data_IF_673987870051
#
_entry.id   IF_673987870051
#
_cell.length_a   1.000
_cell.length_b   1.000
_cell.length_c   1.000
_cell.angle_alpha   90.00
_cell.angle_beta   90.00
_cell.angle_gamma   90.00
#
_symmetry.space_group_name_H-M   'P 1'
#
loop_
_entity.id
_entity.type
_entity.pdbx_description
1 polymer ?
#
# COMPACT_ATOMS: atom_id res chain seq x y z
N UNK A 1 -9.35 37.28 -80.28
CA UNK A 1 -9.43 36.24 -79.32
C UNK A 1 -8.67 35.37 -78.57
N UNK A 2 -7.62 34.96 -79.24
CA UNK A 2 -6.88 34.33 -77.75
C UNK A 2 -5.99 34.92 -76.63
N UNK A 3 -6.38 36.49 -76.40
CA UNK A 3 -6.12 36.74 -75.08
C UNK A 3 -6.79 36.75 -73.89
N UNK A 4 -8.12 36.41 -74.33
CA UNK A 4 -9.27 35.56 -73.28
C UNK A 4 -8.49 34.18 -72.69
N UNK A 5 -8.40 33.64 -73.68
CA UNK A 5 -7.71 32.00 -73.15
C UNK A 5 -6.97 32.28 -72.13
N UNK A 6 -5.43 32.35 -72.84
CA UNK A 6 -4.63 32.84 -71.80
C UNK A 6 -4.31 33.18 -70.42
N UNK A 7 -5.74 34.18 -70.19
CA UNK A 7 -5.86 34.78 -68.30
C UNK A 7 -7.07 33.79 -67.75
N UNK A 8 -7.93 33.12 -68.68
CA UNK A 8 -8.61 31.82 -67.84
C UNK A 8 -7.67 30.68 -68.00
N UNK A 9 -6.72 30.35 -68.50
CA UNK A 9 -5.75 29.37 -67.92
C UNK A 9 -4.95 29.59 -66.89
N UNK A 10 -4.56 31.35 -66.75
CA UNK A 10 -3.46 31.62 -65.85
C UNK A 10 -4.59 31.45 -64.31
N UNK A 11 -5.47 31.99 -64.15
CA UNK A 11 -6.65 31.79 -63.17
C UNK A 11 -6.79 30.50 -62.97
N UNK A 12 -7.11 29.59 -63.54
CA UNK A 12 -7.12 28.43 -63.44
C UNK A 12 -6.23 27.11 -62.76
N UNK A 13 -4.75 27.48 -62.69
CA UNK A 13 -3.48 27.23 -62.83
C UNK A 13 -3.58 28.00 -61.54
N UNK A 14 -3.55 28.82 -61.08
CA UNK A 14 -3.51 29.91 -59.90
C UNK A 14 -4.51 29.36 -58.69
N UNK A 15 -5.83 28.86 -59.03
CA UNK A 15 -6.66 28.36 -58.24
C UNK A 15 -6.32 26.80 -58.38
N UNK A 16 -5.66 26.09 -58.63
CA UNK A 16 -5.36 24.72 -58.89
C UNK A 16 -4.08 25.05 -57.79
N UNK A 17 -3.07 25.80 -58.24
CA UNK A 17 -1.62 25.40 -57.18
C UNK A 17 -2.77 26.33 -55.75
N UNK A 18 -3.40 27.15 -55.66
CA UNK A 18 -4.08 27.10 -54.10
C UNK A 18 -4.55 25.80 -53.58
N UNK A 19 -5.60 25.57 -53.99
CA UNK A 19 -6.28 24.16 -53.58
C UNK A 19 -5.34 23.10 -53.29
N UNK A 20 -3.96 23.35 -53.87
CA UNK A 20 -3.14 22.26 -53.80
C UNK A 20 -2.14 22.71 -52.15
N UNK A 21 -2.13 23.84 -52.28
CA UNK A 21 -1.30 24.35 -50.85
C UNK A 21 -2.11 24.19 -49.65
N UNK A 22 -3.28 24.18 -49.85
CA UNK A 22 -4.27 24.26 -48.80
C UNK A 22 -4.64 22.41 -48.63
N UNK A 23 -4.59 22.02 -49.20
CA UNK A 23 -4.52 20.25 -49.51
C UNK A 23 -3.32 19.49 -48.49
N UNK A 24 -2.44 20.41 -48.86
CA UNK A 24 -0.88 19.71 -47.86
C UNK A 24 -0.63 20.05 -46.75
N UNK A 25 -1.69 21.04 -46.02
CA UNK A 25 -1.66 21.85 -44.70
C UNK A 25 -2.47 20.90 -43.82
N UNK A 26 -2.74 20.04 -44.15
CA UNK A 26 -3.68 19.26 -43.27
C UNK A 26 -2.81 17.94 -42.68
N UNK A 27 -1.58 18.23 -42.14
CA UNK A 27 -1.25 17.29 -41.22
C UNK A 27 -1.85 17.15 -40.14
N UNK A 28 -3.06 16.24 -39.79
CA UNK A 28 -3.82 15.66 -39.11
C UNK A 28 -2.41 14.60 -38.04
N UNK A 29 -1.98 15.70 -36.99
CA UNK A 29 -1.02 15.85 -35.91
C UNK A 29 -2.15 14.57 -35.25
N UNK A 30 -2.05 13.35 -35.66
CA UNK A 30 -2.89 12.55 -34.10
C UNK A 30 -1.80 12.52 -33.36
N UNK A 31 -2.82 13.44 -32.61
CA UNK A 31 -2.25 13.70 -30.90
C UNK A 31 -2.02 12.34 -30.25
N UNK A 32 -0.59 11.67 -30.29
CA UNK A 32 -0.40 10.16 -29.68
C UNK A 32 -0.83 9.95 -28.34
N UNK A 33 -1.38 9.80 -27.89
CA UNK A 33 -1.82 9.24 -26.64
C UNK A 33 -0.79 8.31 -26.04
N UNK A 34 -0.06 8.41 -25.14
CA UNK A 34 0.86 7.33 -24.64
C UNK A 34 -0.29 5.86 -23.86
N UNK A 35 0.13 4.58 -24.29
CA UNK A 35 -0.56 3.55 -23.50
C UNK A 35 0.11 2.67 -22.39
N UNK A 36 -0.08 2.85 -21.55
CA UNK A 36 0.26 1.95 -20.68
C UNK A 36 0.69 0.32 -20.93
N UNK A 37 2.29 0.40 -20.87
CA UNK A 37 3.04 -1.00 -21.28
C UNK A 37 2.33 -1.96 -20.09
N UNK A 38 2.00 -2.04 -19.24
CA UNK A 38 1.29 -2.91 -18.31
C UNK A 38 0.51 -4.11 -19.21
N UNK A 39 0.65 -5.20 -19.34
CA UNK A 39 -0.01 -6.32 -19.38
C UNK A 39 -0.41 -7.14 -18.40
N UNK A 40 -1.95 -7.10 -18.22
CA UNK A 40 -2.18 -7.97 -17.11
C UNK A 40 -3.78 -8.59 -17.73
N UNK A 41 -3.68 -9.24 -18.54
CA UNK A 41 -5.09 -10.72 -19.27
C UNK A 41 -5.36 -11.11 -17.74
N UNK A 42 -6.96 -10.83 -17.69
CA UNK A 42 -7.33 -11.51 -15.72
C UNK A 42 -7.90 -12.92 -16.08
N UNK A 43 -6.92 -13.58 -16.94
CA UNK A 43 -7.74 -14.84 -17.24
C UNK A 43 -6.31 -15.66 -16.73
N UNK A 44 -5.59 -15.24 -17.22
CA UNK A 44 -4.23 -15.82 -16.93
C UNK A 44 -3.19 -15.24 -15.87
N UNK A 45 -3.31 -14.30 -15.42
CA UNK A 45 -2.89 -14.22 -13.88
C UNK A 45 -3.07 -14.98 -12.65
N UNK A 46 -1.99 -14.91 -11.28
CA UNK A 46 -1.34 -14.51 -11.35
C UNK A 46 -0.20 -14.74 -12.36
N UNK A 47 0.82 -14.07 -13.26
CA UNK A 47 1.72 -14.90 -13.95
C UNK A 47 3.22 -15.58 -13.13
N UNK A 48 3.88 -16.64 -13.91
CA UNK A 48 4.78 -16.76 -12.67
C UNK A 48 6.25 -15.90 -12.83
N UNK A 49 6.08 -14.88 -13.51
CA UNK A 49 7.48 -14.30 -13.50
C UNK A 49 6.79 -12.57 -13.44
N UNK A 50 7.27 -11.91 -12.46
CA UNK A 50 6.94 -10.58 -12.09
C UNK A 50 7.29 -9.55 -13.44
N UNK A 51 8.15 -9.48 -14.12
CA UNK A 51 8.25 -9.10 -15.50
C UNK A 51 7.39 -9.08 -16.61
N UNK A 52 6.47 -9.89 -16.62
CA UNK A 52 5.56 -10.64 -17.52
C UNK A 52 4.38 -9.34 -17.16
N UNK A 53 4.33 -8.68 -15.71
CA UNK A 53 3.37 -7.91 -16.24
C UNK A 53 3.65 -6.61 -16.71
N UNK A 54 5.07 -6.41 -16.84
CA UNK A 54 5.32 -4.54 -17.32
C UNK A 54 5.34 -3.58 -16.24
N UNK A 55 5.31 -3.79 -14.89
CA UNK A 55 4.94 -2.60 -14.23
C UNK A 55 6.15 -1.80 -13.98
N UNK A 56 7.24 -2.16 -14.25
CA UNK A 56 8.37 -1.55 -14.20
C UNK A 56 9.30 -1.57 -15.16
N UNK A 57 9.88 -0.61 -16.13
CA UNK A 57 10.60 -0.12 -16.94
C UNK A 57 12.41 -0.27 -17.12
N UNK A 58 12.69 -0.73 -17.74
CA UNK A 58 14.44 -1.04 -17.72
C UNK A 58 15.13 -2.25 -16.57
N UNK A 59 16.02 -2.16 -15.63
CA UNK A 59 16.56 -2.82 -15.15
C UNK A 59 15.43 -2.86 -14.00
N UNK A 60 14.46 -4.23 -13.41
CA UNK A 60 13.62 -4.72 -12.96
C UNK A 60 13.71 -3.81 -11.27
N UNK A 61 15.19 -4.53 -10.57
CA UNK A 61 15.68 -4.47 -9.39
C UNK A 61 15.38 -2.16 -8.93
N UNK A 62 15.62 -1.96 -9.79
CA UNK A 62 15.21 -0.30 -10.03
C UNK A 62 13.90 -0.13 -9.43
N UNK A 63 12.80 -1.06 -9.78
CA UNK A 63 11.40 -0.70 -9.67
C UNK A 63 10.76 0.45 -9.99
N UNK A 64 11.64 1.24 -11.48
CA UNK A 64 11.02 2.59 -12.25
C UNK A 64 9.59 2.12 -12.49
N UNK A 65 8.56 2.88 -12.23
CA UNK A 65 7.37 2.76 -12.62
C UNK A 65 7.56 2.78 -14.05
N UNK A 66 6.63 1.89 -14.58
CA UNK A 66 5.99 2.20 -16.05
C UNK A 66 5.28 3.08 -16.27
N UNK A 67 4.93 3.57 -17.43
CA UNK A 67 3.44 4.99 -17.47
C UNK A 67 2.13 4.24 -16.95
N UNK A 68 1.79 5.11 -16.14
CA UNK A 68 0.34 5.05 -15.60
C UNK A 68 0.66 4.07 -14.45
N UNK A 69 1.66 3.66 -13.72
CA UNK A 69 2.33 2.90 -12.35
C UNK A 69 2.47 3.96 -11.97
N UNK A 70 1.36 4.38 -10.60
CA UNK A 70 1.69 5.50 -9.68
C UNK A 70 2.45 4.78 -8.39
N UNK A 71 3.37 5.54 -8.04
CA UNK A 71 3.63 5.31 -6.44
C UNK A 71 3.17 6.51 -5.45
N UNK A 72 2.58 5.28 -4.65
CA UNK A 72 1.76 5.67 -2.99
C UNK A 72 2.67 5.74 -1.83
N UNK A 73 2.52 5.99 -0.99
CA UNK A 73 2.77 5.51 0.57
C UNK A 73 1.56 6.13 1.69
N UNK A 74 1.77 5.53 2.62
CA UNK A 74 0.79 5.34 3.95
C UNK A 74 1.40 6.40 4.94
N UNK A 75 0.57 7.22 5.22
CA UNK A 75 1.17 8.21 6.39
C UNK A 75 1.89 7.18 7.63
N UNK A 76 1.36 5.86 7.95
CA UNK A 76 1.96 4.99 8.78
C UNK A 76 2.17 3.65 7.96
N UNK A 77 3.28 2.94 8.32
CA UNK A 77 3.47 1.98 7.45
C UNK A 77 3.30 0.99 8.45
N UNK A 78 2.65 -0.91 8.08
CA UNK A 78 3.11 -1.59 8.84
C UNK A 78 4.28 -2.14 9.02
N UNK A 79 5.09 -2.28 10.01
CA UNK A 79 5.90 -3.23 10.40
C UNK A 79 6.16 -4.27 10.21
N UNK A 80 7.21 -4.90 9.26
CA UNK A 80 7.72 -5.92 9.14
C UNK A 80 9.34 -6.19 8.80
N UNK A 81 9.63 -6.54 10.16
CA UNK A 81 11.09 -6.61 10.62
C UNK A 81 11.79 -5.76 9.84
N UNK A 82 11.85 -4.38 9.96
CA UNK A 82 12.09 -3.10 9.54
C UNK A 82 12.81 -2.98 7.66
N UNK A 83 11.90 -4.18 7.24
CA UNK A 83 11.84 -3.65 5.70
C UNK A 83 11.27 -2.82 5.08
N UNK A 84 11.69 -1.82 4.53
CA UNK A 84 11.32 -1.41 3.76
C UNK A 84 10.56 -1.32 2.21
N UNK A 85 9.56 -0.43 1.93
CA UNK A 85 8.48 -0.93 1.00
C UNK A 85 8.44 0.23 0.35
N UNK A 86 8.46 0.00 -1.35
CA UNK A 86 7.74 0.48 -2.13
C UNK A 86 5.96 0.02 -2.38
N UNK A 87 5.24 1.34 -2.97
CA UNK A 87 4.35 0.99 -3.32
C UNK A 87 3.35 1.40 -4.51
N UNK A 88 2.87 0.98 -5.56
CA UNK A 88 2.53 1.26 -6.49
C UNK A 88 0.83 0.91 -6.94
N UNK A 89 0.00 1.71 -7.66
CA UNK A 89 -0.78 0.87 -8.06
C UNK A 89 -0.98 1.14 -9.37
N UNK A 90 -2.25 0.79 -10.35
CA UNK A 90 -2.51 0.58 -11.48
C UNK A 90 -3.52 -0.25 -11.77
N UNK A 91 -4.18 0.67 -13.03
CA UNK A 91 -5.58 0.52 -13.46
C UNK A 91 -5.68 0.58 -14.81
N UNK A 92 -6.71 -0.08 -15.42
CA UNK A 92 -6.91 -0.20 -16.80
C UNK A 92 -7.35 1.02 -17.00
N UNK A 93 -7.02 1.67 -18.74
CA UNK A 93 -7.46 2.58 -18.91
C UNK A 93 -9.21 3.24 -18.94
N UNK A 94 -9.59 4.29 -18.41
CA UNK A 94 -11.03 4.52 -18.49
C UNK A 94 -11.24 4.39 -17.46
N UNK A 95 -11.18 3.55 -16.61
CA UNK A 95 -11.34 3.11 -15.32
C UNK A 95 -11.36 3.85 -13.91
N UNK A 96 -11.92 4.14 -13.00
CA UNK A 96 -11.34 5.18 -11.43
C UNK A 96 -11.75 4.09 -10.22
N UNK A 97 -11.14 4.54 -9.36
CA UNK A 97 -11.70 4.09 -8.13
C UNK A 97 -12.60 5.05 -7.05
N UNK A 98 -13.73 4.77 -6.59
CA UNK A 98 -14.38 5.76 -5.97
C UNK A 98 -14.08 5.83 -4.59
N UNK A 99 -14.88 6.83 -3.78
CA UNK A 99 -14.27 7.35 -2.42
C UNK A 99 -15.67 6.60 -1.48
N UNK A 100 -15.71 5.89 -0.33
CA UNK A 100 -16.99 6.13 0.40
C UNK A 100 -16.42 5.77 2.05
N UNK A 101 -15.44 6.87 2.28
CA UNK A 101 -15.31 7.30 3.21
C UNK A 101 -13.87 7.17 3.73
N UNK A 102 -13.30 8.43 5.19
CA UNK A 102 -12.02 7.47 5.19
C UNK A 102 -11.26 6.66 5.46
N UNK A 103 -11.83 5.83 6.52
CA UNK A 103 -11.33 4.84 6.96
C UNK A 103 -11.71 3.54 6.18
N UNK A 104 -12.40 3.49 5.25
CA UNK A 104 -12.66 2.78 4.36
C UNK A 104 -11.65 2.84 2.92
N UNK A 105 -11.60 1.28 2.46
CA UNK A 105 -10.62 0.90 1.49
C UNK A 105 -11.00 1.64 0.09
N UNK A 106 -10.62 2.43 -0.53
CA UNK A 106 -11.32 2.94 -2.14
C UNK A 106 -12.18 1.95 -2.74
N UNK A 107 -12.50 1.63 -3.46
CA UNK A 107 -13.88 0.92 -4.26
C UNK A 107 -12.95 0.82 -5.40
N UNK A 108 -12.06 0.17 -5.89
CA UNK A 108 -11.01 0.14 -6.70
C UNK A 108 -12.26 -0.85 -8.08
N UNK A 109 -12.08 0.01 -9.47
CA UNK A 109 -12.35 -1.36 -10.59
C UNK A 109 -11.90 -2.46 -10.33
N UNK A 110 -12.20 -3.94 -11.41
CA UNK A 110 -12.05 -4.53 -11.85
C UNK A 110 -10.32 -4.32 -12.90
N UNK A 111 -9.57 -5.15 -12.72
CA UNK A 111 -7.99 -4.77 -13.30
C UNK A 111 -7.39 -4.23 -12.58
N UNK A 112 -7.44 -3.63 -11.41
CA UNK A 112 -6.70 -2.85 -10.52
C UNK A 112 -5.36 -3.69 -9.92
N UNK A 113 -4.58 -3.10 -10.21
CA UNK A 113 -3.48 -4.16 -9.26
C UNK A 113 -2.94 -3.17 -8.13
N UNK A 114 -2.30 -3.55 -7.14
CA UNK A 114 -1.88 -3.36 -5.93
C UNK A 114 -0.40 -3.87 -5.55
N UNK A 115 0.32 -2.78 -5.88
CA UNK A 115 1.70 -3.91 -5.89
C UNK A 115 2.68 -3.50 -4.68
N UNK A 116 3.14 -4.39 -4.05
CA UNK A 116 3.99 -3.76 -2.43
C UNK A 116 5.65 -4.43 -2.70
N UNK A 117 6.34 -3.48 -2.59
CA UNK A 117 7.70 -4.41 -2.53
C UNK A 117 8.48 -4.18 -1.12
N UNK A 118 8.87 -5.50 -0.62
CA UNK A 118 10.04 -4.94 0.39
C UNK A 118 11.25 -5.41 0.08
N UNK A 119 12.11 -4.32 0.87
CA UNK A 119 13.77 -4.54 1.02
C UNK A 119 14.46 -3.85 1.55
N UNK A 120 15.82 -4.15 1.90
CA UNK A 120 16.75 -3.46 2.76
C UNK A 120 17.55 -3.07 2.10
N UNK A 121 18.11 -1.93 2.69
CA UNK A 121 19.24 -1.09 2.32
C UNK A 121 20.54 -1.56 3.27
N UNK A 122 21.61 -1.27 2.61
CA UNK A 122 22.73 -1.37 3.53
C UNK A 122 22.97 -2.73 4.12
N UNK A 123 22.33 -4.16 3.65
CA UNK A 123 22.83 -5.59 3.37
C UNK A 123 24.43 -6.11 3.67
N UNK A 124 24.22 -6.29 4.42
CA UNK A 124 25.58 -6.78 4.53
C UNK A 124 26.41 -8.35 4.09
N UNK A 125 27.06 -9.11 3.57
CA UNK A 125 28.61 -7.80 3.62
C UNK A 125 28.93 -7.00 2.42
N UNK A 126 27.86 -6.68 1.34
CA UNK A 126 28.14 -5.73 0.56
C UNK A 126 27.90 -4.43 0.51
N UNK A 127 26.85 -4.20 1.42
CA UNK A 127 26.64 -2.57 1.67
C UNK A 127 25.75 -2.14 0.32
N UNK A 128 24.44 -3.36 0.04
CA UNK A 128 23.75 -3.21 -1.38
C UNK A 128 22.28 -3.25 -0.66
N UNK A 129 21.61 -2.70 -1.43
CA UNK A 129 20.02 -2.99 -0.82
C UNK A 129 19.80 -4.53 -1.55
N UNK A 130 19.05 -5.36 -0.90
CA UNK A 130 18.11 -6.61 -1.62
C UNK A 130 16.80 -6.23 -1.58
N UNK A 131 15.84 -6.81 -2.70
CA UNK A 131 15.03 -7.14 -2.50
C UNK A 131 14.47 -8.39 -2.50
N UNK A 132 13.36 -8.78 -0.93
CA UNK A 132 13.28 -9.82 -0.81
C UNK A 132 11.89 -10.33 -1.64
N UNK A 133 10.81 -9.46 -1.30
CA UNK A 133 9.63 -9.65 -2.16
C UNK A 133 8.50 -8.80 -2.48
N UNK A 134 7.81 -9.09 -3.61
CA UNK A 134 7.20 -8.60 -4.38
C UNK A 134 5.56 -9.16 -4.64
N UNK A 135 4.99 -8.35 -3.34
CA UNK A 135 3.23 -8.73 -3.14
C UNK A 135 2.41 -8.20 -4.51
N UNK A 136 1.67 -9.04 -5.19
CA UNK A 136 0.24 -8.33 -6.10
C UNK A 136 -0.78 -8.41 -5.36
N UNK A 137 -2.17 -7.88 -5.03
CA UNK A 137 -3.03 -7.92 -4.93
C UNK A 137 -4.08 -7.57 -6.60
N UNK A 138 -4.39 -8.37 -7.33
CA UNK A 138 -5.49 -8.04 -8.53
C UNK A 138 -7.24 -8.17 -8.55
N UNK A 139 -7.83 -7.45 -8.62
CA UNK A 139 -9.28 -7.39 -8.71
C UNK A 139 -9.24 -7.86 -9.41
N UNK A 140 -9.73 -9.09 -9.45
CA UNK A 140 -10.12 -9.83 -10.90
C UNK A 140 -11.71 -9.65 -11.26
N UNK A 141 -12.79 -9.75 -10.25
CA UNK A 141 -14.37 -9.88 -10.82
C UNK A 141 -14.82 -9.33 -9.66
N UNK A 142 -16.04 -8.92 -9.92
CA UNK A 142 -17.51 -8.94 -9.21
C UNK A 142 -17.94 -10.03 -9.14
N UNK A 143 -18.29 -10.76 -8.35
CA UNK A 143 -19.18 -11.79 -7.84
C UNK A 143 -20.45 -11.37 -8.68
N UNK A 144 -21.02 -12.09 -9.51
CA UNK A 144 -22.49 -11.67 -10.07
C UNK A 144 -23.76 -11.66 -9.36
N UNK A 145 -23.92 -12.76 -8.31
CA UNK A 145 -24.57 -13.28 -7.15
C UNK A 145 -24.40 -12.14 -5.90
N UNK A 146 -23.21 -12.21 -5.67
CA UNK A 146 -23.07 -11.51 -4.63
C UNK A 146 -22.61 -10.05 -4.77
N UNK A 147 -22.36 -9.57 -5.63
CA UNK A 147 -22.28 -8.47 -6.18
C UNK A 147 -20.73 -7.72 -5.31
N UNK A 148 -19.98 -8.73 -4.95
CA UNK A 148 -19.06 -8.79 -4.17
C UNK A 148 -17.57 -8.91 -4.94
N UNK A 149 -16.50 -8.01 -4.54
CA UNK A 149 -15.16 -7.72 -5.16
C UNK A 149 -14.41 -9.23 -5.22
N UNK A 150 -13.75 -9.96 -6.19
CA UNK A 150 -12.67 -10.83 -5.97
C UNK A 150 -11.58 -10.44 -6.20
N UNK A 151 -10.60 -10.60 -5.23
CA UNK A 151 -9.27 -9.96 -5.09
C UNK A 151 -8.80 -11.15 -5.03
N UNK A 152 -7.39 -11.22 -5.72
CA UNK A 152 -6.04 -12.38 -5.80
C UNK A 152 -4.92 -12.38 -5.65
N UNK A 153 -4.26 -12.71 -4.52
CA UNK A 153 -2.84 -12.41 -3.92
C UNK A 153 -1.80 -13.35 -4.77
N UNK A 154 -1.20 -12.52 -5.45
CA UNK A 154 0.41 -13.45 -5.97
C UNK A 154 1.61 -13.03 -4.99
N UNK A 155 2.73 -13.80 -4.95
CA UNK A 155 3.97 -13.07 -4.31
C UNK A 155 4.96 -13.52 -4.68
N UNK A 156 5.99 -12.62 -5.05
CA UNK A 156 7.39 -12.89 -5.35
C UNK A 156 7.71 -12.68 -5.28
N UNK A 157 8.63 -13.88 -4.64
CA UNK A 157 10.02 -13.81 -4.45
C UNK A 157 11.43 -13.44 -5.48
N UNK A 158 12.23 -12.67 -4.96
CA UNK A 158 13.40 -12.29 -5.60
C UNK A 158 14.48 -12.92 -5.54
N UNK A 159 15.11 -13.32 -6.70
CA UNK A 159 16.32 -14.26 -7.05
C UNK A 159 17.29 -13.42 -6.54
N UNK A 160 18.62 -14.14 -5.81
CA UNK A 160 20.08 -14.02 -5.41
C UNK A 160 20.40 -12.35 -5.83
N UNK A 161 20.47 -12.69 -7.60
CA UNK A 161 20.89 -12.10 -8.50
C UNK A 161 20.21 -10.81 -9.05
N UNK A 162 19.20 -10.02 -8.18
CA UNK A 162 17.79 -9.30 -8.21
C UNK A 162 18.06 -8.81 -9.26
N UNK A 163 17.44 -10.05 -10.60
CA UNK A 163 17.23 -9.74 -11.79
C UNK A 163 15.73 -9.87 -12.20
N UNK A 164 15.03 -11.02 -11.53
CA UNK A 164 13.75 -11.45 -11.32
C UNK A 164 12.92 -11.58 -10.28
N UNK A 165 11.99 -11.54 -10.38
CA UNK A 165 10.91 -12.53 -9.13
C UNK A 165 10.13 -13.38 -9.61
N UNK A 166 9.74 -14.31 -8.79
CA UNK A 166 9.23 -15.66 -9.12
C UNK A 166 7.64 -15.81 -8.27
N UNK A 167 6.81 -16.08 -9.16
CA UNK A 167 5.44 -16.53 -8.25
C UNK A 167 5.76 -17.84 -7.37
N UNK A 168 5.76 -17.84 -5.56
CA UNK A 168 5.59 -18.60 -4.88
C UNK A 168 4.96 -17.85 -3.46
N UNK A 169 4.15 -18.95 -3.67
CA UNK A 169 2.76 -18.70 -2.26
C UNK A 169 3.04 -19.79 -1.55
N UNK A 170 4.14 -20.44 -0.86
CA UNK A 170 4.41 -21.79 -0.40
C UNK A 170 4.44 -20.99 1.07
N UNK A 171 5.09 -19.59 0.89
CA UNK A 171 5.97 -19.27 2.50
C UNK A 171 7.19 -19.67 2.56
N UNK A 172 8.38 -18.87 3.25
CA UNK A 172 9.60 -18.76 3.25
C UNK A 172 9.98 -17.91 3.88
N UNK A 173 11.49 -18.71 3.98
CA UNK A 173 12.49 -17.52 5.16
C UNK A 173 13.65 -17.09 4.24
N UNK A 174 14.01 -15.76 4.56
CA UNK A 174 15.42 -14.86 4.15
C UNK A 174 15.80 -14.42 5.13
N UNK A 175 17.19 -15.21 5.39
CA UNK A 175 18.09 -14.89 6.67
C UNK A 175 18.54 -13.59 6.05
N UNK A 176 18.36 -12.01 6.76
CA UNK A 176 19.10 -11.04 6.21
C UNK A 176 19.48 -10.10 7.77
N UNK A 177 20.66 -9.91 6.83
CA UNK A 177 21.72 -9.09 7.95
C UNK A 177 21.83 -7.39 6.94
N UNK A 178 21.63 -6.19 8.45
CA UNK A 178 21.78 -4.99 7.25
C UNK A 178 22.28 -4.02 8.18
N UNK A 179 23.12 -2.44 8.24
CA UNK A 179 23.29 -1.83 9.00
C UNK A 179 21.65 -0.81 9.04
N UNK A 180 21.20 -0.84 10.02
CA UNK A 180 20.43 0.67 10.74
C UNK A 180 20.99 1.82 10.42
N UNK A 181 20.14 2.93 10.35
CA UNK A 181 20.45 4.27 10.54
C UNK A 181 21.38 4.37 11.48
N UNK A 182 22.01 3.87 12.88
CA UNK A 182 22.80 4.06 13.51
C UNK A 182 23.93 3.21 13.25
N UNK A 183 24.33 2.61 12.29
CA UNK A 183 25.34 1.55 12.10
C UNK A 183 25.47 0.20 12.52
N UNK A 184 24.96 -0.03 13.33
CA UNK A 184 24.55 -1.31 14.14
C UNK A 184 24.05 -2.28 13.20
N UNK A 185 24.72 -3.31 12.65
CA UNK A 185 24.07 -4.31 12.47
C UNK A 185 23.23 -5.32 13.05
N UNK A 186 21.67 -5.06 12.07
CA UNK A 186 21.09 -6.08 12.53
C UNK A 186 20.93 -7.43 11.85
N UNK A 187 19.98 -8.44 12.08
CA UNK A 187 19.89 -9.26 11.50
C UNK A 187 18.04 -10.33 11.93
N UNK A 188 17.59 -10.52 10.92
CA UNK A 188 16.27 -10.96 11.08
C UNK A 188 16.45 -12.61 10.47
N UNK A 189 15.61 -13.19 10.13
CA UNK A 189 14.73 -14.21 9.79
C UNK A 189 13.56 -13.68 8.80
N UNK A 190 13.96 -13.13 8.03
CA UNK A 190 12.40 -12.50 7.36
C UNK A 190 11.12 -13.65 7.00
N UNK A 191 10.58 -13.50 7.30
CA UNK A 191 9.22 -14.17 7.03
C UNK A 191 8.37 -13.57 5.85
N UNK A 192 8.70 -14.53 4.37
CA UNK A 192 7.93 -14.39 3.39
C UNK A 192 6.47 -15.43 4.14
N UNK A 193 5.63 -14.74 3.56
CA UNK A 193 4.08 -15.44 4.38
C UNK A 193 3.45 -16.35 3.01
N UNK A 194 3.06 -17.76 3.84
CA UNK A 194 2.30 -18.73 2.71
C UNK A 194 0.94 -17.62 2.26
N UNK A 195 0.15 -18.53 1.61
CA UNK A 195 -1.26 -17.90 0.78
C UNK A 195 -1.86 -17.64 1.83
N UNK A 196 -2.30 -18.73 3.00
CA UNK A 196 -3.07 -19.17 4.03
C UNK A 196 -2.52 -17.68 5.19
N UNK A 197 -1.42 -17.36 5.55
CA UNK A 197 -0.83 -16.79 6.49
C UNK A 197 -1.34 -15.02 5.74
N UNK A 198 -1.18 -14.84 4.05
CA UNK A 198 -1.82 -13.82 3.76
C UNK A 198 -3.15 -13.50 3.85
N UNK A 199 -4.26 -14.52 3.69
CA UNK A 199 -5.64 -14.45 3.61
C UNK A 199 -5.79 -14.54 5.48
N UNK A 200 -5.01 -14.60 6.51
CA UNK A 200 -5.23 -14.84 7.91
C UNK A 200 -5.16 -12.83 8.37
N UNK A 201 -4.65 -12.27 7.69
CA UNK A 201 -4.51 -10.69 7.56
C UNK A 201 -5.50 -10.05 6.23
N UNK A 202 -5.28 -10.12 5.47
CA UNK A 202 -5.85 -10.07 4.12
C UNK A 202 -7.25 -10.95 4.02
N UNK A 203 -8.20 -10.67 4.95
CA UNK A 203 -9.93 -10.91 5.01
C UNK A 203 -10.70 -10.03 5.57
N UNK A 204 -12.01 -10.12 5.01
CA UNK A 204 -13.04 -9.65 5.85
C UNK A 204 -13.97 -10.68 5.06
N UNK A 205 -14.79 -11.26 6.19
CA UNK A 205 -16.18 -12.51 5.97
C UNK A 205 -15.41 -13.22 5.44
N UNK A 206 -14.14 -14.27 5.44
CA UNK A 206 -13.54 -14.64 4.46
C UNK A 206 -13.27 -14.40 3.20
N UNK A 207 -13.50 -12.93 2.85
CA UNK A 207 -12.81 -12.74 1.43
C UNK A 207 -11.86 -11.97 1.34
N UNK A 208 -11.15 -12.37 0.18
CA UNK A 208 -9.76 -11.52 0.20
C UNK A 208 -10.19 -9.73 0.04
N UNK A 209 -9.67 -8.86 0.69
CA UNK A 209 -9.11 -7.56 0.66
C UNK A 209 -8.41 -6.98 0.75
N UNK A 210 -7.64 -5.48 0.20
CA UNK A 210 -6.35 -5.51 0.22
C UNK A 210 -6.66 -4.35 1.52
N UNK A 211 -5.21 -4.53 2.29
CA UNK A 211 -5.10 -3.15 3.51
C UNK A 211 -4.47 -2.24 3.04
N UNK A 212 -4.44 -1.23 3.71
CA UNK A 212 -3.66 0.34 3.99
C UNK A 212 -4.31 1.42 2.94
N UNK A 213 -4.85 0.95 1.67
CA UNK A 213 -4.98 2.17 0.89
C UNK A 213 -6.28 2.82 0.79
N UNK A 214 -6.81 3.42 2.36
CA UNK A 214 -8.10 4.21 2.73
C UNK A 214 -7.44 5.69 2.22
N UNK A 215 -8.44 6.37 2.46
CA UNK A 215 -8.07 8.27 2.24
C UNK A 215 -7.83 8.33 3.54
N UNK A 216 -7.98 8.04 4.29
CA UNK A 216 -7.31 8.47 5.41
C UNK A 216 -5.64 8.17 5.92
N UNK A 217 -5.30 7.18 5.05
CA UNK A 217 -3.68 7.09 5.42
C UNK A 217 -3.34 7.67 4.04
N UNK A 218 -3.97 7.96 2.70
CA UNK A 218 -3.35 8.57 2.01
C UNK A 218 -3.06 10.31 2.00
N UNK A 219 -4.19 10.67 2.19
CA UNK A 219 -4.49 12.23 2.67
C UNK A 219 -3.16 13.19 2.98
N UNK A 220 -2.20 12.97 2.41
CA UNK A 220 -0.56 14.01 2.71
C UNK A 220 -0.20 13.80 1.11
N UNK A 221 0.97 15.04 1.18
CA UNK A 221 1.42 15.01 0.41
C UNK A 221 2.83 14.37 -0.23
N UNK A 222 3.09 13.61 -0.97
CA UNK A 222 4.10 13.14 -1.73
C UNK A 222 4.93 13.46 -2.88
N UNK A 223 6.36 13.06 -2.81
CA UNK A 223 7.09 14.08 -3.80
C UNK A 223 7.10 12.66 -5.01
N UNK A 224 6.36 13.58 -6.21
CA UNK A 224 6.46 12.67 -7.53
C UNK A 224 7.79 13.34 -8.19
N UNK A 225 7.97 12.42 -9.34
CA UNK A 225 9.36 13.19 -10.40
C UNK A 225 8.82 14.49 -11.05
N UNK A 226 7.44 14.70 -10.97
CA UNK A 226 6.70 16.11 -11.61
C UNK A 226 6.96 16.94 -10.51
N UNK A 227 6.55 16.53 -9.07
CA UNK A 227 6.64 17.47 -8.12
C UNK A 227 5.72 17.21 -7.00
N UNK A 228 5.61 18.02 -6.20
CA UNK A 228 4.88 17.56 -4.63
C UNK A 228 3.80 17.55 -4.89
N UNK A 229 2.85 16.24 -4.84
CA UNK A 229 1.35 16.66 -4.94
C UNK A 229 0.62 15.54 -3.45
N UNK A 230 -0.73 16.18 -3.25
CA UNK A 230 -1.49 15.03 -2.29
C UNK A 230 -1.61 13.96 -3.30
N UNK A 231 -1.45 12.54 -2.39
CA UNK A 231 -1.69 11.20 -3.40
C UNK A 231 -3.40 11.18 -4.18
N UNK A 232 -4.49 11.68 -3.15
CA UNK A 232 -5.61 11.39 -3.61
C UNK A 232 -6.08 12.71 -4.63
N UNK A 233 -5.19 13.91 -4.75
CA UNK A 233 -4.90 14.65 -6.09
C UNK A 233 -4.64 14.30 -7.19
N UNK A 234 -3.67 13.44 -7.27
CA UNK A 234 -3.12 12.95 -7.98
C UNK A 234 -3.18 11.50 -8.79
N UNK A 235 -4.21 10.90 -7.67
CA UNK A 235 -5.11 9.68 -7.63
C UNK A 235 -6.19 10.23 -9.19
N UNK A 236 -6.60 11.21 -8.89
CA UNK A 236 -7.85 12.17 -9.48
C UNK A 236 -7.71 12.66 -10.63
N UNK A 237 -6.46 13.47 -10.62
CA UNK A 237 -5.40 13.91 -11.82
C UNK A 237 -5.14 13.14 -12.98
N UNK A 238 -5.05 12.00 -12.42
CA UNK A 238 -4.70 10.92 -13.50
C UNK A 238 -5.59 9.67 -13.78
N UNK A 239 -6.70 10.73 -13.33
CA UNK A 239 -8.12 9.69 -14.09
C UNK A 239 -8.41 8.11 -12.98
N UNK A 240 -7.50 8.04 -11.96
CA UNK A 240 -7.51 6.96 -10.85
C UNK A 240 -8.79 6.68 -10.07
N UNK A 241 -8.79 8.05 -10.00
CA UNK A 241 -9.89 8.41 -8.54
C UNK A 241 -11.24 9.22 -8.99
N UNK A 242 -12.66 9.15 -8.71
CA UNK A 242 -13.45 9.67 -9.54
C UNK A 242 -13.33 11.30 -8.59
N UNK A 243 -13.48 11.29 -7.38
CA UNK A 243 -13.34 12.54 -6.09
C UNK A 243 -13.09 11.93 -4.79
N UNK A 244 -12.37 12.64 -4.02
CA UNK A 244 -12.97 12.68 -2.60
C UNK A 244 -13.03 13.80 -1.60
N UNK A 245 -13.38 13.51 -0.01
CA UNK A 245 -14.28 14.56 0.28
C UNK A 245 -12.69 15.73 0.51
N UNK A 246 -13.26 17.17 0.84
CA UNK A 246 -12.26 17.77 1.12
C UNK A 246 -11.98 17.91 2.46
N UNK A 247 -12.80 16.84 3.61
CA UNK A 247 -12.61 17.13 4.88
C UNK A 247 -12.27 15.50 5.59
N UNK A 248 -11.31 14.86 5.06
CA UNK A 248 -11.18 14.08 5.54
C UNK A 248 -9.92 13.63 6.99
N UNK A 249 -10.75 12.57 8.00
CA UNK A 249 -9.95 12.47 9.25
C UNK A 249 -8.48 11.74 8.85
N UNK A 250 -7.90 12.51 8.72
CA UNK A 250 -6.44 11.58 7.94
C UNK A 250 -5.37 10.70 9.52
N UNK A 251 -4.97 9.65 8.79
CA UNK A 251 -3.98 8.93 10.08
C UNK A 251 -2.54 10.08 9.87
N UNK A 252 -1.49 10.14 10.68
CA UNK A 252 -0.29 11.00 10.32
C UNK A 252 0.71 9.44 10.82
N UNK A 253 2.01 10.31 10.29
CA UNK A 253 3.59 9.30 10.18
C UNK A 253 3.66 9.42 12.12
N UNK A 254 3.40 8.10 12.67
CA UNK A 254 3.53 7.88 14.15
C UNK A 254 5.07 8.46 14.01
N UNK A 255 6.15 8.49 13.63
CA UNK A 255 7.34 9.20 13.59
C UNK A 255 7.24 10.48 13.85
N UNK A 256 6.46 11.23 13.29
CA UNK A 256 6.27 12.72 12.90
C UNK A 256 6.02 13.01 14.74
N UNK A 257 7.10 13.61 14.99
CA UNK A 257 7.33 13.99 16.93
C UNK A 257 6.31 15.56 16.96
N UNK A 258 6.19 16.22 16.15
CA UNK A 258 5.62 17.37 16.01
C UNK A 258 3.90 16.85 15.74
N UNK A 259 3.21 16.00 15.81
CA UNK A 259 2.09 15.41 16.02
C UNK A 259 1.76 14.90 17.55
N UNK A 260 0.20 15.14 18.28
CA UNK A 260 0.11 14.78 19.45
C UNK A 260 0.22 13.14 19.25
N UNK A 261 1.00 12.93 20.81
CA UNK A 261 1.33 11.43 20.80
C UNK A 261 0.18 10.89 20.76
N UNK A 262 -1.59 11.32 21.27
CA UNK A 262 -2.10 9.82 21.04
C UNK A 262 -2.79 9.79 19.61
N UNK A 263 -2.29 10.50 18.53
CA UNK A 263 -2.77 10.38 16.92
C UNK A 263 -1.83 9.94 17.03
N UNK A 264 -0.85 9.78 16.99
CA UNK A 264 0.41 8.89 16.21
C UNK A 264 0.16 7.42 16.95
N UNK A 265 0.11 7.03 18.21
CA UNK A 265 -0.25 5.93 18.47
C UNK A 265 -1.77 5.36 18.10
N UNK A 266 -2.61 6.13 17.94
CA UNK A 266 -3.64 5.30 17.11
C UNK A 266 -3.61 5.54 15.61
N UNK A 267 -2.81 6.17 15.06
CA UNK A 267 -2.12 5.79 13.55
C UNK A 267 -1.31 4.64 13.41
N UNK A 268 -0.37 4.15 14.21
CA UNK A 268 0.05 2.75 14.32
C UNK A 268 -0.09 1.78 15.09
N UNK A 269 -1.86 1.88 15.57
CA UNK A 269 -2.62 0.77 15.92
C UNK A 269 -3.47 0.63 15.05
N UNK A 270 -3.64 1.67 13.95
CA UNK A 270 -4.72 1.21 13.16
C UNK A 270 -3.77 0.39 11.57
N UNK A 271 -2.40 1.07 11.63
CA UNK A 271 -1.61 0.51 10.18
C UNK A 271 -0.99 -0.79 10.54
N UNK A 272 -0.62 -1.42 11.94
CA UNK A 272 -0.26 -2.23 12.16
C UNK A 272 -1.31 -3.72 13.19
N UNK A 273 -2.35 -2.78 13.71
CA UNK A 273 -3.75 -4.37 14.34
C UNK A 273 -5.04 -4.11 13.56
N UNK A 274 -5.24 -3.15 13.08
CA UNK A 274 -6.92 -2.40 12.89
C UNK A 274 -7.53 -3.81 11.64
N UNK A 275 -6.50 -4.27 10.75
CA UNK A 275 -6.89 -5.47 9.77
C UNK A 275 -7.34 -6.61 10.16
N UNK A 276 -6.80 -7.14 11.62
CA UNK A 276 -6.58 -8.11 12.15
C UNK A 276 -8.28 -7.95 13.39
N UNK A 277 -8.16 -7.02 14.21
CA UNK A 277 -8.67 -6.17 14.78
C UNK A 277 -9.62 -5.61 14.85
N UNK A 278 -10.60 -6.16 13.78
CA UNK A 278 -11.63 -5.41 13.15
C UNK A 278 -13.18 -6.78 12.70
N UNK A 279 -14.25 -6.03 12.77
CA UNK A 279 -15.00 -6.68 12.35
C UNK A 279 -15.02 -7.70 11.29
N UNK A 280 -15.24 -9.14 11.61
CA UNK A 280 -15.37 -10.42 10.75
C UNK A 280 -14.13 -10.23 9.97
N UNK A 281 -13.26 -10.00 10.57
CA UNK A 281 -11.61 -10.36 10.66
C UNK A 281 -11.14 -11.51 11.59
N UNK A 282 -9.83 -11.58 11.51
CA UNK A 282 -9.06 -12.91 12.04
C UNK A 282 -9.11 -13.13 13.98
N UNK A 283 -8.84 -11.57 14.51
CA UNK A 283 -9.47 -11.31 15.77
C UNK A 283 -10.54 -10.96 16.09
N UNK A 284 -11.42 -11.09 15.46
CA UNK A 284 -13.17 -10.35 15.53
C UNK A 284 -13.18 -10.94 17.13
N UNK A 285 -13.30 -12.19 17.34
CA UNK A 285 -13.72 -12.83 18.49
C UNK A 285 -13.04 -12.13 19.79
N UNK A 286 -12.05 -11.09 20.04
CA UNK A 286 -11.50 -9.90 20.66
C UNK A 286 -12.21 -8.46 21.09
N UNK A 287 -12.43 -7.77 22.36
CA UNK A 287 -12.85 -6.74 22.28
C UNK A 287 -12.81 -5.10 21.97
N UNK A 288 -11.14 -5.43 21.11
CA UNK A 288 -10.85 -4.52 20.64
C UNK A 288 -11.14 -3.65 19.17
N UNK A 289 -10.92 -3.04 18.53
CA UNK A 289 -11.42 -2.20 17.37
C UNK A 289 -10.54 -1.29 17.11
N UNK A 290 -9.34 -1.65 16.15
CA UNK A 290 -8.10 -0.70 16.23
C UNK A 290 -8.32 0.07 15.11
N UNK A 291 -9.37 0.34 14.06
CA UNK A 291 -9.02 1.04 13.17
C UNK A 291 -9.46 2.45 13.88
N UNK A 292 -8.44 3.38 12.93
CA UNK A 292 -8.01 4.72 13.47
C UNK A 292 -9.68 5.82 13.67
N UNK A 293 -10.76 5.64 12.84
CA UNK A 293 -11.77 6.21 13.16
C UNK A 293 -12.44 5.62 14.43
N UNK A 294 -12.57 4.18 15.09
CA UNK A 294 -12.98 3.58 15.76
C UNK A 294 -12.23 3.62 17.25
N UNK A 295 -10.96 3.82 17.59
CA UNK A 295 -9.67 4.24 18.55
C UNK A 295 -10.32 5.74 19.27
N UNK A 296 -11.07 6.51 18.65
CA UNK A 296 -11.87 7.76 19.61
C UNK A 296 -12.01 7.29 21.04
N UNK A 297 -12.84 5.74 21.05
CA UNK A 297 -13.45 5.07 22.06
C UNK A 297 -12.30 4.68 22.97
N UNK A 298 -12.31 5.07 23.94
CA UNK A 298 -10.90 4.17 24.41
C UNK A 298 -10.98 2.59 24.99
N UNK A 299 -12.22 1.98 25.15
CA UNK A 299 -12.66 0.65 25.15
C UNK A 299 -12.35 0.07 24.07
N UNK A 300 -12.15 0.86 22.56
CA UNK A 300 -11.84 -0.07 21.47
C UNK A 300 -10.03 -0.06 21.50
N UNK A 301 -9.37 0.92 22.06
CA UNK A 301 -7.96 0.36 22.56
C UNK A 301 -7.41 -0.76 23.31
N UNK A 302 -8.78 -1.27 24.52
CA UNK A 302 -8.32 -2.13 25.25
C UNK A 302 -8.28 -1.22 26.60
N UNK A 303 -8.13 0.21 26.83
CA UNK A 303 -8.25 0.95 28.33
C UNK A 303 -9.42 0.18 29.11
N UNK A 304 -8.41 -0.23 30.50
CA UNK A 304 -8.98 -0.85 31.48
C UNK A 304 -10.03 -1.74 31.12
N UNK A 305 -9.82 -2.60 30.13
CA UNK A 305 -10.41 -3.94 29.50
C UNK A 305 -9.85 -4.99 30.17
N UNK A 306 -10.71 -5.58 30.91
CA UNK A 306 -9.69 -7.47 30.95
C UNK A 306 -9.32 -7.80 30.09
N UNK A 307 -8.09 -8.65 29.92
CA UNK A 307 -8.42 -9.80 28.89
C UNK A 307 -9.01 -10.76 29.11
N UNK A 308 -8.95 -11.42 27.72
CA UNK A 308 -10.17 -12.29 27.65
C UNK A 308 -9.04 -13.66 27.52
N UNK A 309 -7.38 -13.55 27.48
CA UNK A 309 -6.52 -14.72 28.02
C UNK A 309 -5.73 -14.39 29.31
N UNK A 310 -5.80 -15.56 30.03
CA UNK A 310 -4.45 -15.23 31.13
C UNK A 310 -3.72 -15.71 30.79
N UNK A 311 -2.98 -14.49 30.72
CA UNK A 311 -1.17 -15.09 29.89
C UNK A 311 -0.16 -15.25 31.04
N UNK A 312 -0.28 -14.26 31.83
CA UNK A 312 0.11 -14.04 33.30
C UNK A 312 -0.61 -12.83 33.94
N UNK A 313 -0.73 -13.52 35.60
CA UNK A 313 -1.66 -12.83 36.90
C UNK A 313 -1.42 -11.25 37.09
N UNK A 314 0.01 -10.83 36.57
CA UNK A 314 0.31 -9.29 36.30
C UNK A 314 -0.19 -8.68 35.49
N UNK A 315 -0.51 -8.81 34.16
CA UNK A 315 -1.22 -8.37 33.18
C UNK A 315 -2.52 -8.10 33.66
N UNK A 316 -3.04 -7.19 34.13
CA UNK A 316 -4.68 -6.87 34.49
C UNK A 316 -5.33 -6.61 33.45
N UNK A 317 -5.19 -5.75 32.87
CA UNK A 317 -5.61 -5.05 31.68
C UNK A 317 -5.07 -5.19 29.92
N UNK A 318 -5.35 -5.73 28.94
CA UNK A 318 -5.41 -4.67 27.75
C UNK A 318 -4.08 -3.88 27.80
N UNK A 319 -4.25 -2.46 28.28
CA UNK A 319 -3.96 -1.84 28.65
C UNK A 319 -4.22 -0.95 30.17
N UNK A 320 -3.20 -1.00 31.21
CA UNK A 320 -3.06 -0.50 32.16
C UNK A 320 -2.67 0.79 32.56
N UNK A 321 -3.93 2.02 32.34
CA UNK A 321 -3.87 2.96 32.58
C UNK A 321 -2.06 3.71 33.74
N UNK A 322 -1.54 3.85 33.23
CA UNK A 322 -0.26 4.36 33.86
C UNK A 322 0.97 3.45 34.41
N UNK A 323 0.43 2.02 33.67
CA UNK A 323 1.38 1.35 33.63
C UNK A 323 1.99 0.42 32.53
N UNK A 324 2.50 0.85 31.64
CA UNK A 324 3.11 -0.14 30.83
C UNK A 324 3.91 -1.93 31.39
N UNK A 325 3.80 -1.81 31.93
CA UNK A 325 4.60 -3.48 32.65
C UNK A 325 3.53 -4.50 33.50
N UNK A 326 2.05 -3.79 33.22
CA UNK A 326 1.30 -4.36 33.50
C UNK A 326 -0.37 -4.37 32.86
N UNK A 327 0.36 -4.08 31.25
CA UNK A 327 -0.83 -4.31 29.89
C UNK A 327 -0.32 -4.87 28.99
N UNK A 328 -1.16 -6.55 29.15
CA UNK A 328 -1.35 -6.80 27.80
C UNK A 328 -0.50 -6.95 26.56
N UNK A 329 -1.15 -5.59 25.95
CA UNK A 329 -0.78 -5.21 24.60
C UNK A 329 0.65 -4.99 24.87
N UNK A 330 1.38 -3.79 25.53
CA UNK A 330 2.60 -3.81 25.54
C UNK A 330 3.80 -4.97 25.97
N UNK A 331 3.10 -5.62 26.61
CA UNK A 331 4.17 -7.33 26.97
C UNK A 331 3.62 -7.89 24.93
N UNK A 332 2.58 -8.01 25.18
CA UNK A 332 2.54 -9.16 23.52
C UNK A 332 3.39 -8.14 22.56
N UNK A 333 3.49 -6.80 22.03
CA UNK A 333 4.38 -6.60 21.54
C UNK A 333 5.96 -6.34 21.98
N UNK A 334 6.33 -6.54 23.43
CA UNK A 334 7.73 -6.41 23.41
C UNK A 334 8.15 -8.48 23.40
N UNK A 335 7.14 -9.53 23.04
CA UNK A 335 7.67 -10.56 22.88
C UNK A 335 7.99 -11.17 21.61
N UNK A 336 8.40 -12.13 21.05
CA UNK A 336 9.28 -12.66 19.75
C UNK A 336 8.64 -14.17 20.25
N UNK A 337 8.00 -14.17 21.32
CA UNK A 337 7.64 -15.76 21.36
C UNK A 337 6.40 -16.08 20.90
N UNK A 338 6.40 -16.60 19.63
CA UNK A 338 5.03 -17.04 18.61
C UNK A 338 3.84 -17.47 19.14
N UNK A 339 3.77 -17.84 20.07
CA UNK A 339 2.43 -18.09 21.54
C UNK A 339 1.71 -17.26 22.04
N UNK A 340 2.92 -15.76 22.21
CA UNK A 340 2.57 -14.77 22.89
C UNK A 340 2.84 -12.98 22.13
N UNK A 341 3.56 -13.38 20.96
CA UNK A 341 4.01 -12.10 20.13
C UNK A 341 2.70 -11.43 19.32
N UNK A 342 2.50 -10.34 19.59
CA UNK A 342 1.52 -9.65 18.51
C UNK A 342 2.53 -8.58 17.46
N UNK A 343 2.19 -8.26 16.61
CA UNK A 343 1.23 -8.90 15.84
C UNK A 343 1.60 -10.53 15.48
N UNK A 344 0.58 -11.13 15.21
CA UNK A 344 1.30 -12.81 14.93
C UNK A 344 1.96 -12.97 13.74
N UNK A 345 1.41 -12.22 12.87
CA UNK A 345 2.48 -12.86 11.41
C UNK A 345 3.04 -11.47 10.77
N UNK A 346 4.15 -11.06 9.94
CA UNK A 346 5.15 -10.16 9.54
C UNK A 346 5.67 -9.60 10.37
N UNK A 347 6.26 -10.55 11.56
CA UNK A 347 7.72 -10.17 12.12
C UNK A 347 8.17 -11.18 12.66
N UNK A 348 9.51 -11.20 12.48
CA UNK A 348 10.35 -12.28 13.70
C UNK A 348 10.84 -11.49 15.50
N UNK A 349 10.88 -10.11 14.99
CA UNK A 349 11.79 -9.09 16.10
C UNK A 349 11.40 -8.59 16.33
N UNK A 350 11.61 -7.58 17.22
CA UNK A 350 10.66 -6.51 18.17
C UNK A 350 10.85 -5.07 17.62
N UNK A 351 9.84 -4.62 17.10
CA UNK A 351 9.70 -2.80 17.06
C UNK A 351 10.15 -2.07 17.94
N UNK A 352 11.18 -1.78 18.19
CA UNK A 352 11.76 -1.36 19.64
C UNK A 352 10.90 0.15 19.44
N UNK A 353 11.04 1.38 18.68
CA UNK A 353 10.17 2.31 18.62
C UNK A 353 8.64 2.09 18.84
N UNK A 354 8.21 0.99 18.24
CA UNK A 354 6.73 1.05 18.31
C UNK A 354 6.56 0.69 19.68
N UNK A 355 7.06 -0.43 19.97
CA UNK A 355 6.93 -0.84 21.81
C UNK A 355 6.99 0.94 22.58
N UNK A 356 8.27 1.66 22.28
CA UNK A 356 8.45 2.99 22.94
C UNK A 356 7.60 3.55 23.02
N UNK A 357 7.09 3.67 21.59
CA UNK A 357 5.54 4.52 21.71
C UNK A 357 4.50 4.49 22.49
N UNK A 358 3.76 3.10 22.49
CA UNK A 358 3.02 2.42 23.29
C UNK A 358 3.25 2.63 24.97
N UNK A 359 4.48 2.19 25.15
CA UNK A 359 5.21 2.60 26.41
C UNK A 359 4.89 4.52 26.88
N UNK A 360 5.07 4.79 26.16
CA UNK A 360 4.72 6.48 26.54
C UNK A 360 3.27 6.63 27.06
N UNK A 361 2.63 6.25 25.77
CA UNK A 361 1.35 6.69 25.80
C UNK A 361 0.53 5.73 26.69
N UNK A 362 0.74 5.08 27.22
CA UNK A 362 -0.07 4.09 28.35
C UNK A 362 0.77 4.84 29.76
N UNK A 363 1.87 5.07 29.87
CA UNK A 363 2.24 5.25 30.91
C UNK A 363 1.84 7.25 31.42
N UNK A 364 1.59 7.72 30.17
CA UNK A 364 0.62 8.72 29.98
C UNK A 364 -0.51 9.26 30.65
N UNK A 365 -1.11 7.76 30.30
CA UNK A 365 -2.67 7.86 31.12
C UNK A 365 -2.97 7.99 32.68
N UNK A 366 -3.94 8.88 32.72
CA UNK A 366 -4.24 8.78 33.96
C UNK A 366 -6.00 9.04 34.41
N UNK A 367 -6.73 9.05 35.43
CA UNK A 367 -5.99 7.94 36.75
C UNK A 367 -5.82 6.90 36.55
N UNK A 368 -5.72 6.05 37.43
CA UNK A 368 -5.58 4.51 37.26
C UNK A 368 -6.74 4.21 36.74
N UNK A 369 -6.44 2.54 36.23
CA UNK A 369 -8.10 1.68 35.92
C UNK A 369 -8.52 1.58 37.18
N UNK A 370 -9.96 1.66 37.42
CA UNK A 370 -10.59 1.25 38.29
C UNK A 370 -10.47 -0.52 39.00
#
# INVERSE_FOLDING_TARGET
MQQKYLLRTFLFLSLLAFVFLLACNSSEDTEYTPVSPVSMDLTRVPYPKLSDYKFFEGTLKNLNPSYKVIPYELASGLFTDYALKKRFVWMPSGTKATYDGDGKILKFPVGTALIKTFYYDNVQPSETRQIIETRIMIKKSVNPVTLQDEWTFANYVWNDEQTEAYLDMNGSYSPISWKNENNVVKSSNYRIPSETECLMCHKSNERPIPIGPKPQNLNFSYTYTDGTKNQLAKWVEEGYLESYSDNIVSTVDWKDTSKPLETRVRSYIDANCAHCHSTNSHCDYRPMRFAFSETTNPVNLGICVAPQENIDNSLTYIITKGNSQRSVMHFRMSSVNEATRMPLLGRTIVHEEGVQLIQDWIDSLDPACN
#
